data_IF_057849298853
#
_entry.id   IF_057849298853
#
_cell.length_a   1.000
_cell.length_b   1.000
_cell.length_c   1.000
_cell.angle_alpha   90.00
_cell.angle_beta   90.00
_cell.angle_gamma   90.00
#
_symmetry.space_group_name_H-M   'P 1'
#
loop_
_entity.id
_entity.type
_entity.pdbx_description
1 polymer ?
#
# COMPACT_ATOMS: atom_id res chain seq x y z
N UNK A 1 11.92 16.61 5.23
CA UNK A 1 11.37 15.06 5.11
C UNK A 1 10.33 14.90 5.20
N UNK A 2 9.55 14.18 4.05
CA UNK A 2 8.23 14.04 4.11
C UNK A 2 7.83 12.95 5.25
N UNK A 3 6.83 12.91 6.32
CA UNK A 3 6.83 11.92 7.08
C UNK A 3 5.38 11.18 7.07
N UNK A 4 5.31 9.90 7.82
CA UNK A 4 4.20 8.97 7.71
C UNK A 4 3.27 9.29 8.54
N UNK A 5 1.96 8.61 8.05
CA UNK A 5 0.64 9.80 9.02
C UNK A 5 1.07 9.30 10.67
N UNK A 6 1.71 8.71 10.78
CA UNK A 6 2.28 8.54 12.41
C UNK A 6 3.32 10.14 12.83
N UNK A 7 3.53 10.62 12.10
CA UNK A 7 4.86 11.75 11.80
C UNK A 7 5.95 11.21 12.12
N UNK A 8 6.25 10.10 12.56
CA UNK A 8 7.43 9.43 13.13
C UNK A 8 8.69 9.03 12.15
N UNK A 9 8.46 8.66 10.54
CA UNK A 9 9.25 7.99 9.95
C UNK A 9 9.17 8.79 8.90
N UNK A 10 10.27 9.03 8.13
CA UNK A 10 10.55 9.61 7.02
C UNK A 10 10.52 8.90 5.82
N UNK A 11 9.08 9.14 5.03
CA UNK A 11 9.25 8.28 3.98
C UNK A 11 9.91 7.56 2.65
N UNK A 12 10.94 8.69 2.46
CA UNK A 12 11.96 7.81 1.70
C UNK A 12 13.03 6.98 2.90
N UNK A 13 12.97 7.29 3.98
CA UNK A 13 14.05 6.72 4.79
C UNK A 13 13.67 5.16 5.14
N UNK A 14 12.35 5.47 5.35
CA UNK A 14 11.49 4.05 5.72
C UNK A 14 10.95 2.92 4.24
N UNK A 15 10.98 3.55 3.11
CA UNK A 15 11.07 3.41 2.15
C UNK A 15 12.20 2.05 2.11
N UNK A 16 13.58 2.73 1.96
CA UNK A 16 14.66 1.98 1.79
C UNK A 16 14.91 0.88 3.15
N UNK A 17 14.20 1.02 3.95
CA UNK A 17 14.85 0.53 4.64
C UNK A 17 13.70 -0.86 5.31
N UNK A 18 12.82 -0.74 4.15
CA UNK A 18 11.38 -2.16 4.62
C UNK A 18 11.85 -2.83 2.93
N UNK A 19 12.38 -1.96 1.71
CA UNK A 19 12.42 -2.78 0.44
C UNK A 19 13.36 -4.36 0.70
N UNK A 20 14.17 -4.15 1.10
CA UNK A 20 15.42 -5.63 1.64
C UNK A 20 14.24 -6.41 2.04
N UNK A 21 13.44 -6.39 2.96
CA UNK A 21 12.79 -7.34 4.10
C UNK A 21 11.79 -7.78 3.29
N UNK A 22 10.96 -6.97 2.17
CA UNK A 22 9.93 -7.22 1.54
C UNK A 22 10.11 -7.67 0.24
N UNK A 23 11.43 -7.76 -0.08
CA UNK A 23 12.21 -9.66 -1.49
C UNK A 23 12.15 -9.96 -0.27
N UNK A 24 12.62 -10.13 0.45
CA UNK A 24 12.81 -11.40 0.97
C UNK A 24 11.73 -12.13 1.37
N UNK A 25 10.85 -11.73 2.22
CA UNK A 25 10.01 -12.04 2.67
C UNK A 25 8.77 -12.70 1.22
N UNK A 26 8.53 -12.01 0.02
CA UNK A 26 8.15 -12.22 -1.15
C UNK A 26 8.64 -13.47 -1.68
N UNK A 27 10.02 -13.68 -1.57
CA UNK A 27 10.86 -15.21 -2.34
C UNK A 27 10.77 -15.98 -0.88
N UNK A 28 10.52 -15.52 0.09
CA UNK A 28 10.06 -16.83 1.24
C UNK A 28 9.00 -16.94 1.19
N UNK A 29 7.75 -16.31 0.51
CA UNK A 29 6.08 -17.16 0.59
C UNK A 29 6.73 -17.91 -0.82
N UNK A 30 7.37 -17.58 -1.87
CA UNK A 30 7.38 -18.30 -3.09
C UNK A 30 7.84 -19.77 -2.68
N UNK A 31 8.87 -19.52 -1.72
CA UNK A 31 9.77 -21.02 -1.43
C UNK A 31 8.63 -21.81 -0.69
N UNK A 32 7.78 -20.98 0.49
CA UNK A 32 7.21 -22.47 1.69
C UNK A 32 6.15 -22.50 0.27
N UNK A 33 5.34 -22.13 -1.30
CA UNK A 33 4.31 -22.26 -1.72
C UNK A 33 5.35 -23.71 -2.80
N UNK A 34 6.42 -23.30 -3.05
CA UNK A 34 6.70 -24.78 -3.99
C UNK A 34 7.12 -25.51 -2.69
N UNK A 35 7.70 -25.98 -1.52
CA UNK A 35 7.95 -26.83 -0.72
C UNK A 35 6.18 -27.27 -0.44
N UNK A 36 5.11 -26.70 -0.11
CA UNK A 36 3.91 -27.43 -0.51
C UNK A 36 3.58 -28.56 -1.49
N UNK A 37 4.31 -27.94 -2.61
CA UNK A 37 3.97 -29.24 -3.70
C UNK A 37 4.56 -29.95 -4.00
N UNK A 38 5.82 -29.86 -3.47
CA UNK A 38 6.72 -31.03 -3.49
C UNK A 38 6.53 -31.74 -1.41
N UNK A 39 6.47 -31.33 -0.78
CA UNK A 39 5.63 -32.23 -0.03
C UNK A 39 4.41 -33.16 -0.03
N UNK A 40 3.72 -33.02 -0.85
CA UNK A 40 2.54 -33.46 -1.54
C UNK A 40 1.03 -33.75 -0.57
N UNK A 41 1.39 -33.19 0.24
CA UNK A 41 0.24 -33.37 1.46
C UNK A 41 -0.87 -32.99 0.71
N UNK A 42 -1.83 -33.77 0.14
CA UNK A 42 -3.35 -34.14 -0.68
C UNK A 42 -4.03 -33.55 0.87
N UNK A 43 -4.34 -32.62 1.44
CA UNK A 43 -5.53 -32.42 2.57
C UNK A 43 -6.46 -31.80 1.48
N UNK A 44 -7.90 -31.58 1.76
CA UNK A 44 -8.81 -30.99 0.86
C UNK A 44 -8.59 -29.20 0.88
N UNK A 45 -7.97 -28.88 1.88
CA UNK A 45 -7.65 -27.50 1.90
C UNK A 45 -6.39 -26.97 1.26
N UNK A 46 -5.13 -27.99 1.07
CA UNK A 46 -3.97 -28.02 -0.06
C UNK A 46 -4.69 -27.81 -1.46
N UNK A 47 -5.69 -28.88 -1.72
CA UNK A 47 -6.21 -28.93 -3.14
C UNK A 47 -6.69 -27.13 -3.60
N UNK A 48 -7.66 -26.75 -2.48
CA UNK A 48 -8.23 -25.37 -2.35
C UNK A 48 -7.25 -23.99 -2.93
N UNK A 49 -6.36 -24.34 -1.99
CA UNK A 49 -5.33 -23.33 -2.21
C UNK A 49 -4.27 -23.22 -3.72
N UNK A 50 -4.00 -24.50 -4.09
CA UNK A 50 -3.68 -24.41 -5.45
C UNK A 50 -4.05 -23.74 -6.30
N UNK A 51 -5.26 -23.58 -6.33
CA UNK A 51 -6.60 -23.09 -7.19
C UNK A 51 -5.29 -21.51 -7.50
N UNK A 52 -5.02 -20.68 -6.42
CA UNK A 52 -4.71 -19.44 -6.28
C UNK A 52 -2.95 -19.10 -6.16
N UNK A 53 -2.39 -19.77 -6.47
CA UNK A 53 -0.78 -19.96 -6.89
C UNK A 53 -0.43 -19.22 -7.69
N UNK A 54 -1.07 -19.30 -8.88
CA UNK A 54 -0.75 -18.56 -10.23
C UNK A 54 -1.01 -16.90 -10.05
N UNK A 55 -1.96 -16.77 -9.29
CA UNK A 55 -2.52 -15.00 -8.64
C UNK A 55 -1.32 -15.25 -8.01
N UNK A 56 -1.28 -15.62 -6.73
CA UNK A 56 -0.60 -14.98 -5.84
C UNK A 56 0.98 -15.01 -6.44
N UNK A 57 1.50 -15.73 -7.37
CA UNK A 57 3.18 -15.87 -8.07
C UNK A 57 2.90 -14.61 -8.85
N UNK A 58 2.10 -14.41 -9.59
CA UNK A 58 1.71 -12.89 -10.46
C UNK A 58 1.71 -11.66 -9.19
N UNK A 59 1.28 -11.60 -7.85
CA UNK A 59 1.19 -10.51 -7.34
C UNK A 59 2.91 -10.55 -6.73
N UNK A 60 3.39 -11.43 -6.39
CA UNK A 60 5.02 -11.32 -5.97
C UNK A 60 5.78 -10.68 -6.83
N UNK A 61 5.75 -11.29 -7.89
CA UNK A 61 6.01 -10.81 -8.76
C UNK A 61 6.23 -9.22 -9.24
N UNK A 62 4.64 -8.73 -9.03
CA UNK A 62 4.14 -7.18 -9.60
C UNK A 62 4.55 -6.15 -7.66
N UNK A 63 4.46 -7.33 -6.64
CA UNK A 63 4.82 -6.67 -5.57
C UNK A 63 6.61 -6.14 -5.86
N UNK A 64 6.91 -7.47 -6.32
CA UNK A 64 9.08 -7.20 -6.15
C UNK A 64 8.96 -6.09 -7.09
N UNK A 65 8.25 -5.76 -8.44
CA UNK A 65 8.70 -4.24 -9.37
C UNK A 65 7.47 -3.36 -8.89
N UNK A 66 6.65 -2.88 -7.37
CA UNK A 66 6.65 -2.03 -6.91
C UNK A 66 7.61 -1.87 -5.94
N UNK A 67 8.64 -2.58 -5.37
CA UNK A 67 9.61 -2.57 -4.54
C UNK A 67 10.85 -1.58 -4.99
N UNK A 68 10.85 -2.12 -6.18
CA UNK A 68 12.04 -1.81 -7.33
C UNK A 68 11.28 0.05 -7.37
N UNK A 69 10.22 0.00 -8.39
CA UNK A 69 10.23 1.31 -8.41
C UNK A 69 10.12 2.76 -6.57
N UNK A 70 9.33 2.36 -5.84
CA UNK A 70 9.31 2.52 -4.93
C UNK A 70 11.19 2.96 -4.30
N UNK A 71 11.73 2.59 -4.14
CA UNK A 71 13.08 2.51 -3.98
C UNK A 71 13.84 3.69 -5.28
N UNK A 72 13.42 3.29 -6.39
CA UNK A 72 13.96 4.07 -7.35
C UNK A 72 13.59 5.36 -7.47
N UNK A 73 12.18 5.54 -6.67
CA UNK A 73 10.89 7.08 -6.56
C UNK A 73 11.78 7.57 -5.20
N UNK A 74 12.41 6.82 -4.44
CA UNK A 74 12.81 7.40 -3.18
C UNK A 74 14.45 7.88 -2.87
N UNK A 75 15.06 7.57 -3.97
CA UNK A 75 16.15 8.13 -4.51
C UNK A 75 16.14 9.08 -5.41
N UNK A 76 15.39 9.20 -6.15
CA UNK A 76 14.70 10.46 -7.19
C UNK A 76 14.58 11.82 -6.35
N UNK A 77 13.85 10.93 -4.88
CA UNK A 77 13.13 11.97 -4.07
C UNK A 77 13.93 12.88 -3.55
N UNK A 78 15.54 11.98 -2.97
CA UNK A 78 16.28 12.32 -2.08
C UNK A 78 17.02 13.34 -3.34
N UNK A 79 17.26 13.02 -4.70
CA UNK A 79 18.09 13.57 -5.62
C UNK A 79 17.41 14.98 -5.63
N UNK A 80 16.31 14.90 -5.88
CA UNK A 80 15.26 16.30 -5.90
C UNK A 80 15.38 17.12 -4.72
N UNK A 81 15.46 16.60 -4.12
CA UNK A 81 15.42 17.62 -2.62
C UNK A 81 17.28 18.50 -2.09
N UNK A 82 18.24 17.87 -3.13
CA UNK A 82 19.20 18.52 -2.81
C UNK A 82 19.12 19.42 -4.14
N UNK A 83 18.45 19.43 -5.27
CA UNK A 83 18.26 20.37 -5.77
C UNK A 83 17.24 21.35 -5.47
N UNK A 84 16.40 20.88 -4.70
CA UNK A 84 15.22 21.91 -3.93
C UNK A 84 15.98 22.94 -2.69
N UNK A 85 16.84 22.58 -2.69
CA UNK A 85 17.66 22.76 -1.30
C UNK A 85 18.56 23.97 -2.24
N UNK A 86 19.03 24.07 -3.10
CA UNK A 86 19.16 25.35 -4.10
C UNK A 86 18.00 26.58 -4.57
N UNK A 87 17.01 25.53 -4.69
CA UNK A 87 16.13 26.92 -4.94
C UNK A 87 15.57 27.64 -3.30
N UNK A 88 15.45 26.91 -2.25
CA UNK A 88 15.84 27.67 -1.09
C UNK A 88 16.55 28.46 -0.61
N UNK A 89 18.24 27.70 -0.88
CA UNK A 89 19.27 29.10 -1.23
C UNK A 89 19.15 30.55 -1.67
N UNK A 90 18.52 30.32 -3.05
CA UNK A 90 18.41 32.03 -3.46
C UNK A 90 17.20 32.30 -2.95
N UNK A 91 15.50 31.82 -1.68
CA UNK A 91 15.02 32.64 -1.52
C UNK A 91 15.65 33.14 -0.52
N UNK A 92 16.15 32.74 0.70
CA UNK A 92 17.58 33.19 1.65
C UNK A 92 18.37 34.64 0.98
N UNK A 93 19.08 33.90 -0.08
CA UNK A 93 19.80 35.48 -0.60
C UNK A 93 19.05 36.83 -1.16
N UNK A 94 18.38 35.91 -1.78
CA UNK A 94 16.94 37.12 -2.29
C UNK A 94 16.52 38.13 -0.63
N UNK A 95 16.00 36.94 0.28
CA UNK A 95 15.68 38.43 1.22
C UNK A 95 16.70 38.70 2.13
N UNK A 96 18.26 38.24 2.26
CA UNK A 96 19.46 38.83 2.44
C UNK A 96 20.09 39.97 1.86
N UNK A 97 19.17 40.07 0.82
CA UNK A 97 19.80 41.51 0.07
C UNK A 97 18.66 42.56 -0.20
N UNK A 98 17.77 42.23 0.68
CA UNK A 98 16.37 43.16 1.13
C UNK A 98 17.19 44.21 1.91
N UNK A 99 16.90 45.26 1.81
CA UNK A 99 16.91 46.84 3.10
C UNK A 99 15.85 46.36 4.01
N UNK A 100 15.86 46.07 5.13
CA UNK A 100 15.26 45.65 5.95
C UNK A 100 15.17 47.25 7.65
N UNK A 101 16.15 48.00 7.30
CA UNK A 101 16.40 49.20 7.93
C UNK A 101 15.54 49.50 8.59
N UNK A 102 14.34 49.56 7.84
CA UNK A 102 12.73 50.37 8.29
C UNK A 102 12.03 49.35 9.10
N UNK A 103 12.60 48.10 9.42
CA UNK A 103 11.76 46.98 10.44
C UNK A 103 10.96 45.79 9.38
N UNK A 104 10.60 46.42 8.45
CA UNK A 104 9.74 46.04 7.28
C UNK A 104 10.41 45.29 5.87
N UNK A 105 10.05 44.63 5.03
CA UNK A 105 10.10 44.39 3.80
C UNK A 105 9.22 45.19 3.28
N UNK A 106 10.16 46.50 2.04
CA UNK A 106 9.13 47.28 1.06
C UNK A 106 8.18 47.00 0.40
N UNK A 107 7.36 47.12 -0.41
CA UNK A 107 5.99 46.66 -1.19
C UNK A 107 6.86 46.42 -2.07
N UNK A 108 7.69 47.17 -2.62
CA UNK A 108 8.40 46.84 -3.96
C UNK A 108 9.37 45.40 -4.77
N UNK A 109 9.96 45.30 -2.79
CA UNK A 109 10.72 43.84 -3.14
C UNK A 109 9.81 42.98 -3.09
N UNK A 110 8.70 43.21 -2.57
CA UNK A 110 7.40 42.19 -2.27
C UNK A 110 7.72 40.63 -3.66
N UNK A 111 7.43 41.53 -4.67
CA UNK A 111 7.27 40.57 -5.96
C UNK A 111 8.34 39.68 -6.22
N UNK A 112 9.46 40.03 -5.72
CA UNK A 112 11.16 39.62 -6.00
C UNK A 112 11.44 38.47 -4.70
N UNK A 113 10.55 38.52 -3.86
CA UNK A 113 10.96 37.69 -2.64
C UNK A 113 9.64 36.07 -2.72
N UNK A 114 8.28 37.01 -3.61
CA UNK A 114 7.13 35.88 -3.37
C UNK A 114 7.90 35.10 -4.81
N UNK A 115 8.56 35.50 -5.57
CA UNK A 115 8.67 34.57 -6.63
C UNK A 115 9.64 34.20 -6.32
N UNK A 116 10.69 33.76 -5.52
CA UNK A 116 11.90 33.36 -5.06
C UNK A 116 11.41 31.98 -4.26
N UNK A 117 10.07 32.47 -3.00
CA UNK A 117 9.39 31.24 -2.33
C UNK A 117 8.51 30.82 -2.86
N UNK A 118 7.92 30.79 -3.99
CA UNK A 118 6.81 30.37 -4.94
C UNK A 118 7.74 29.26 -5.52
N UNK A 119 9.45 29.41 -6.05
CA UNK A 119 10.02 28.53 -6.83
C UNK A 119 10.56 27.96 -5.81
N UNK A 120 10.76 28.28 -4.65
CA UNK A 120 11.10 27.04 -3.32
C UNK A 120 9.77 26.44 -2.96
N UNK A 121 9.03 26.27 -2.97
CA UNK A 121 7.51 25.33 -2.89
C UNK A 121 7.51 24.71 -3.48
N UNK A 122 7.58 25.00 -4.83
CA UNK A 122 7.14 24.25 -5.86
C UNK A 122 8.40 23.40 -6.26
N UNK A 123 9.21 23.32 -5.74
CA UNK A 123 10.34 22.75 -5.74
C UNK A 123 10.39 21.28 -4.71
N UNK A 124 10.07 21.60 -3.57
CA UNK A 124 9.70 20.92 -2.13
C UNK A 124 8.27 20.49 -2.78
N UNK A 125 6.99 20.94 -2.94
CA UNK A 125 5.89 20.07 -3.55
C UNK A 125 6.30 19.06 -4.22
N UNK A 126 7.21 19.17 -5.16
CA UNK A 126 7.82 18.10 -6.34
C UNK A 126 8.68 16.85 -5.09
N UNK A 127 9.07 17.07 -4.44
CA UNK A 127 9.77 15.81 -3.40
C UNK A 127 8.94 15.28 -2.98
N UNK A 128 8.13 16.21 -2.14
CA UNK A 128 6.76 15.70 -1.38
C UNK A 128 6.18 14.71 -2.23
N UNK A 129 5.86 14.83 -3.50
CA UNK A 129 5.01 14.06 -4.41
C UNK A 129 5.21 12.80 -4.89
N UNK A 130 6.96 12.49 -5.16
CA UNK A 130 7.39 11.60 -5.23
C UNK A 130 7.60 11.05 -4.00
N UNK A 131 8.28 11.15 -2.95
CA UNK A 131 8.33 10.60 -1.43
C UNK A 131 7.00 9.96 -1.21
N UNK A 132 5.21 10.30 -1.37
CA UNK A 132 4.40 9.88 -1.20
C UNK A 132 4.47 8.84 -2.12
N UNK A 133 4.77 9.08 -3.21
CA UNK A 133 3.84 7.88 -4.54
C UNK A 133 4.85 6.58 -4.17
N UNK A 134 6.25 6.76 -3.86
CA UNK A 134 7.19 5.59 -3.41
C UNK A 134 6.59 4.97 -1.98
N UNK A 135 6.16 5.69 -1.04
CA UNK A 135 5.74 5.32 -0.20
C UNK A 135 4.32 4.31 -0.75
N UNK A 136 3.63 5.10 -1.04
CA UNK A 136 2.11 4.36 -1.70
C UNK A 136 2.28 2.92 -2.34
N UNK A 137 3.41 2.81 -3.38
CA UNK A 137 4.08 2.03 -3.63
C UNK A 137 4.53 1.14 -3.19
N UNK A 138 5.38 1.43 -1.83
CA UNK A 138 5.71 0.39 -1.12
C UNK A 138 4.35 -0.67 -0.28
N UNK A 139 3.69 0.45 0.03
CA UNK A 139 2.66 -0.30 0.80
C UNK A 139 1.60 -1.02 0.16
N UNK A 140 1.48 -0.38 -0.92
CA UNK A 140 0.71 -1.07 -1.99
C UNK A 140 1.31 -3.07 -2.23
N UNK A 141 2.90 -2.96 -2.11
CA UNK A 141 3.42 -4.12 -2.63
C UNK A 141 3.38 -5.15 -1.59
N UNK A 142 3.36 -4.14 -0.01
CA UNK A 142 3.17 -4.90 0.84
C UNK A 142 1.77 -5.08 1.50
N UNK A 143 0.65 -4.60 0.97
CA UNK A 143 -0.75 -5.25 0.70
C UNK A 143 -0.73 -6.61 0.18
N UNK A 144 -0.27 -6.94 -1.28
CA UNK A 144 -0.51 -7.59 -2.38
C UNK A 144 0.65 -8.91 -1.44
N UNK A 145 1.81 -8.57 -0.45
CA UNK A 145 2.66 -10.00 0.12
C UNK A 145 1.09 -10.55 1.47
N UNK A 146 0.64 -9.05 1.77
CA UNK A 146 -0.70 -9.70 2.97
C UNK A 146 -1.44 -10.25 2.71
N UNK A 147 -2.03 -9.85 1.79
CA UNK A 147 -3.09 -10.31 0.21
C UNK A 147 -3.21 -11.96 0.37
N UNK A 148 -1.96 -12.70 -0.02
CA UNK A 148 -1.35 -13.79 -0.44
C UNK A 148 -1.49 -14.11 0.93
N UNK A 149 -0.54 -14.23 1.92
CA UNK A 149 -0.51 -14.60 3.38
C UNK A 149 -2.19 -14.80 3.79
N UNK A 150 -3.10 -13.54 4.14
CA UNK A 150 -4.24 -14.29 4.38
C UNK A 150 -4.79 -15.37 3.34
N UNK A 151 -4.69 -15.60 2.15
CA UNK A 151 -5.12 -16.64 0.83
C UNK A 151 -4.48 -18.02 1.56
N UNK A 152 -3.33 -18.00 1.75
CA UNK A 152 -2.94 -19.16 2.27
C UNK A 152 -3.15 -19.64 3.73
N UNK A 153 -4.29 -18.93 4.52
CA UNK A 153 -4.50 -18.94 5.74
C UNK A 153 -5.64 -20.39 5.70
N UNK A 154 -6.21 -20.60 4.50
CA UNK A 154 -6.82 -21.76 4.20
C UNK A 154 -8.69 -21.41 4.60
N UNK A 155 -8.95 -20.23 4.34
CA UNK A 155 -10.05 -20.13 4.94
C UNK A 155 -11.26 -20.26 4.31
N UNK A 156 -11.43 -20.50 3.20
CA UNK A 156 -12.32 -21.45 1.88
C UNK A 156 -12.76 -22.95 2.37
N UNK A 157 -11.52 -23.56 3.11
CA UNK A 157 -11.77 -24.73 3.13
C UNK A 157 -13.20 -25.47 3.63
N UNK A 158 -13.88 -24.41 4.71
CA UNK A 158 -15.32 -25.11 4.99
C UNK A 158 -15.68 -23.54 4.97
N UNK A 159 -17.12 -23.50 4.98
CA UNK A 159 -17.90 -22.12 5.29
C UNK A 159 -17.64 -21.94 6.85
N UNK A 160 -17.39 -22.63 7.87
CA UNK A 160 -17.34 -22.35 8.90
C UNK A 160 -16.53 -21.44 9.55
N UNK A 161 -15.43 -21.56 8.81
CA UNK A 161 -13.82 -20.82 8.75
C UNK A 161 -13.85 -19.26 7.64
N UNK A 162 -14.98 -19.39 6.75
CA UNK A 162 -14.80 -18.46 5.64
C UNK A 162 -16.24 -17.37 6.39
N UNK A 163 -17.25 -18.09 7.60
CA UNK A 163 -18.06 -16.79 8.13
C UNK A 163 -17.17 -16.00 9.21
N UNK A 164 -16.22 -16.75 9.76
CA UNK A 164 -15.55 -15.88 10.62
C UNK A 164 -14.55 -15.21 9.90
N UNK A 165 -14.22 -15.25 9.16
CA UNK A 165 -13.65 -13.85 7.92
C UNK A 165 -14.34 -13.21 7.57
N UNK A 166 -15.44 -13.40 7.42
CA UNK A 166 -16.65 -12.39 6.96
C UNK A 166 -16.47 -11.41 8.26
N UNK A 167 -17.28 -12.00 9.43
CA UNK A 167 -17.02 -11.44 10.42
C UNK A 167 -16.02 -10.63 10.85
N UNK A 168 -14.73 -10.66 10.99
CA UNK A 168 -13.46 -9.98 11.29
C UNK A 168 -13.53 -8.92 9.99
N UNK A 169 -13.57 -9.14 8.78
CA UNK A 169 -13.95 -7.88 8.18
C UNK A 169 -15.18 -6.90 8.21
N UNK A 170 -16.54 -7.57 8.64
CA UNK A 170 -17.53 -6.88 9.06
C UNK A 170 -17.28 -6.03 10.41
N UNK A 171 -16.21 -6.36 11.36
CA UNK A 171 -16.03 -5.56 12.48
C UNK A 171 -14.96 -4.30 12.20
N UNK A 172 -13.98 -4.73 11.20
CA UNK A 172 -12.80 -3.01 10.55
C UNK A 172 -14.15 -2.89 9.91
N UNK A 173 -14.37 -2.74 8.72
CA UNK A 173 -15.04 -2.28 7.68
C UNK A 173 -16.79 -2.42 7.74
N UNK A 174 -16.73 -1.28 8.89
CA UNK A 174 -18.30 -1.39 9.11
C UNK A 174 -19.38 -0.77 7.92
N UNK A 175 -20.17 -1.38 7.45
CA UNK A 175 -21.60 -0.80 6.28
C UNK A 175 -21.26 -1.88 5.24
N UNK A 176 -19.37 -2.43 5.61
CA UNK A 176 -19.41 -3.44 4.49
C UNK A 176 -19.90 -4.89 4.01
N UNK A 177 -20.69 -5.36 2.96
CA UNK A 177 -20.73 -6.18 2.69
C UNK A 177 -19.91 -7.02 1.57
N UNK A 178 -19.70 -8.31 2.60
CA UNK A 178 -18.80 -9.15 1.95
C UNK A 178 -19.85 -10.34 1.25
N UNK A 179 -19.36 -10.83 -0.11
CA UNK A 179 -19.57 -12.31 -0.39
C UNK A 179 -19.23 -13.28 0.48
N UNK A 180 -20.76 -14.15 0.37
CA UNK A 180 -21.29 -14.99 1.43
C UNK A 180 -20.30 -16.90 0.93
N UNK A 181 -20.23 -17.32 1.51
CA UNK A 181 -19.31 -18.76 1.23
C UNK A 181 -20.00 -19.04 -0.44
N UNK A 182 -20.84 -19.59 -0.92
CA UNK A 182 -21.34 -19.84 -1.92
C UNK A 182 -20.79 -19.29 -2.96
N UNK A 183 -21.07 -17.62 -2.99
CA UNK A 183 -20.59 -16.68 -4.20
C UNK A 183 -19.40 -16.77 -3.85
N UNK A 184 -18.22 -16.74 -3.29
CA UNK A 184 -16.61 -16.51 -3.11
C UNK A 184 -16.19 -18.04 -3.66
N UNK A 185 -16.71 -18.81 -3.43
CA UNK A 185 -16.32 -20.04 -4.16
C UNK A 185 -16.90 -20.29 -5.60
N UNK A 186 -17.95 -19.44 -5.93
CA UNK A 186 -17.95 -19.85 -7.25
C UNK A 186 -17.24 -18.70 -8.15
N UNK A 187 -16.90 -17.62 -8.13
CA UNK A 187 -16.12 -16.61 -8.44
C UNK A 187 -14.85 -16.66 -8.02
N UNK A 188 -14.45 -17.88 -7.73
CA UNK A 188 -13.34 -18.05 -7.57
C UNK A 188 -12.16 -16.89 -6.83
N UNK A 189 -12.62 -15.90 -5.64
CA UNK A 189 -12.19 -15.01 -5.33
C UNK A 189 -11.58 -15.64 -3.83
N UNK A 190 -10.16 -15.11 -4.35
CA UNK A 190 -9.06 -15.54 -3.26
C UNK A 190 -9.53 -14.60 -1.68
N UNK A 191 -9.51 -15.24 -1.02
CA UNK A 191 -9.94 -14.17 0.28
C UNK A 191 -9.09 -13.05 0.79
N UNK A 192 -7.62 -13.11 0.30
CA UNK A 192 -7.12 -12.04 -0.01
C UNK A 192 -7.66 -11.10 -0.58
N UNK A 193 -7.98 -11.09 -1.42
CA UNK A 193 -8.57 -10.42 -2.65
C UNK A 193 -10.00 -9.52 -2.29
N UNK A 194 -10.55 -10.81 -1.73
CA UNK A 194 -11.89 -10.13 -0.67
C UNK A 194 -11.54 -9.01 0.42
N UNK A 195 -10.59 -9.14 0.97
CA UNK A 195 -10.05 -8.52 1.98
C UNK A 195 -9.52 -7.02 1.59
N UNK A 196 -8.82 -6.92 0.62
CA UNK A 196 -8.22 -5.77 -0.15
C UNK A 196 -9.50 -5.18 -0.95
N UNK A 197 -10.44 -5.53 -1.53
CA UNK A 197 -11.54 -5.34 -1.83
C UNK A 197 -12.31 -4.63 -0.46
N UNK A 198 -12.58 -5.40 0.18
CA UNK A 198 -13.23 -4.44 1.43
C UNK A 198 -12.69 -3.81 1.88
N UNK A 199 -11.69 -3.49 2.79
CA UNK A 199 -11.11 -2.15 2.66
C UNK A 199 -11.41 -1.09 1.56
N UNK A 200 -11.31 -1.22 -0.01
CA UNK A 200 -11.55 -0.07 -1.10
C UNK A 200 -13.02 -0.09 -1.36
N UNK A 201 -13.54 -0.99 -0.88
CA UNK A 201 -15.13 -1.07 -0.54
C UNK A 201 -15.63 0.02 0.76
N UNK A 202 -14.50 -0.03 1.77
CA UNK A 202 -14.86 1.08 2.70
C UNK A 202 -14.62 2.41 2.27
N UNK A 203 -13.50 3.07 1.79
CA UNK A 203 -12.61 3.50 1.76
C UNK A 203 -13.60 4.86 0.42
N UNK A 204 -14.26 3.90 -0.63
CA UNK A 204 -14.75 4.53 -1.86
C UNK A 204 -16.10 3.94 -1.82
N UNK A 205 -16.86 3.81 -0.91
CA UNK A 205 -18.24 3.53 -0.63
C UNK A 205 -18.96 2.78 -1.71
N UNK A 206 -18.44 2.18 -2.38
CA UNK A 206 -18.30 1.39 -3.77
C UNK A 206 -18.86 -0.35 -2.94
N UNK A 207 -19.70 -0.50 -3.53
CA UNK A 207 -20.16 -2.95 -3.08
C UNK A 207 -19.18 -3.20 -3.67
N UNK A 208 -18.61 -3.96 -2.69
CA UNK A 208 -17.51 -5.33 -3.13
C UNK A 208 -17.62 -6.02 -4.44
N UNK A 209 -19.34 -6.18 -4.34
CA UNK A 209 -19.19 -7.12 -5.82
C UNK A 209 -18.44 -6.35 -7.10
N UNK A 210 -18.79 -5.27 -6.77
CA UNK A 210 -18.07 -3.98 -7.81
C UNK A 210 -16.88 -4.09 -7.90
N UNK A 211 -16.13 -3.91 -7.23
CA UNK A 211 -14.75 -3.73 -6.87
C UNK A 211 -14.38 -4.90 -8.15
N UNK A 212 -14.91 -6.48 -7.10
CA UNK A 212 -14.24 -7.84 -7.79
C UNK A 212 -14.88 -7.89 -8.94
N UNK A 213 -15.90 -7.40 -9.25
CA UNK A 213 -16.30 -7.58 -10.82
C UNK A 213 -15.30 -6.39 -11.77
N UNK A 214 -14.56 -5.54 -11.21
CA UNK A 214 -13.40 -4.59 -11.95
C UNK A 214 -12.44 -4.95 -12.07
N UNK A 215 -11.86 -5.49 -10.95
CA UNK A 215 -10.62 -6.92 -10.83
C UNK A 215 -10.46 -7.68 -12.06
N UNK A 216 -11.70 -8.09 -12.09
CA UNK A 216 -11.78 -9.30 -13.39
C UNK A 216 -11.73 -9.01 -14.66
N UNK A 217 -12.66 -7.81 -14.82
CA UNK A 217 -13.08 -7.29 -16.30
C UNK A 217 -11.59 -6.37 -16.50
N UNK A 218 -10.53 -5.93 -15.66
CA UNK A 218 -9.21 -4.60 -16.41
C UNK A 218 -8.33 -5.41 -15.92
N UNK A 219 -7.95 -6.41 -14.86
CA UNK A 219 -6.70 -7.03 -14.83
C UNK A 219 -6.13 -6.89 -13.50
N UNK A 220 -6.36 -5.43 -13.12
CA UNK A 220 -5.68 -4.51 -12.33
C UNK A 220 -6.31 -5.21 -11.19
N UNK A 221 -5.60 -5.06 -9.77
CA UNK A 221 -5.91 -5.70 -8.71
C UNK A 221 -6.46 -4.15 -7.52
N UNK A 222 -6.87 -5.01 -6.39
CA UNK A 222 -7.31 -3.96 -5.78
C UNK A 222 -6.46 -2.75 -5.07
N UNK A 223 -4.59 -3.09 -5.09
CA UNK A 223 -4.29 -2.28 -4.81
C UNK A 223 -3.71 -1.17 -5.84
N UNK A 224 -3.91 -1.93 -7.42
CA UNK A 224 -3.82 -1.27 -8.46
C UNK A 224 -4.70 -0.23 -8.49
N UNK A 225 -6.09 -0.53 -8.19
CA UNK A 225 -7.37 0.30 -7.79
C UNK A 225 -6.76 1.75 -7.39
N UNK A 226 -6.09 1.60 -5.91
CA UNK A 226 -5.95 2.25 -5.04
C UNK A 226 -5.03 3.01 -5.12
N UNK A 227 -3.74 3.01 -5.77
CA UNK A 227 -2.82 3.45 -6.20
C UNK A 227 -3.37 4.31 -7.87
N UNK A 228 -4.15 3.98 -8.60
CA UNK A 228 -4.43 4.55 -9.73
C UNK A 228 -5.24 5.96 -9.17
N UNK A 229 -6.08 6.13 -7.62
CA UNK A 229 -7.33 6.60 -7.12
C UNK A 229 -6.40 7.66 -6.01
N UNK A 230 -5.24 7.13 -5.76
CA UNK A 230 -4.39 7.89 -4.55
C UNK A 230 -4.79 7.81 -3.38
N UNK A 231 -5.25 6.94 -2.93
CA UNK A 231 -5.74 6.03 -1.65
C UNK A 231 -4.20 6.05 -1.06
N UNK A 232 -4.14 6.50 0.40
CA UNK A 232 -3.09 5.73 0.96
C UNK A 232 -3.39 4.40 1.59
N UNK A 233 -2.31 3.56 0.37
CA UNK A 233 -1.96 2.24 0.74
C UNK A 233 -1.65 1.65 1.83
N UNK A 234 -1.24 2.67 2.69
CA UNK A 234 -0.35 2.15 4.21
C UNK A 234 -1.60 1.73 5.26
N UNK A 235 -2.61 2.96 4.99
CA UNK A 235 -3.90 2.09 5.65
C UNK A 235 -4.23 1.15 5.04
N UNK A 236 -4.25 0.41 4.36
CA UNK A 236 -5.17 -0.98 3.03
C UNK A 236 -4.01 -1.94 4.13
N UNK A 237 -2.66 -1.99 4.19
CA UNK A 237 -1.54 -3.00 4.52
C UNK A 237 -1.76 -3.15 6.18
N UNK A 238 -2.42 -2.06 6.92
CA UNK A 238 -2.42 -1.98 8.24
C UNK A 238 -3.79 -2.76 8.26
N UNK A 239 -4.81 -2.39 7.59
CA UNK A 239 -6.03 -3.35 7.51
C UNK A 239 -6.09 -4.64 7.19
N UNK A 240 -5.12 -5.45 5.99
CA UNK A 240 -4.85 -6.69 5.97
C UNK A 240 -4.17 -6.91 7.14
N UNK A 241 -3.29 -6.35 7.28
CA UNK A 241 -2.21 -6.90 8.47
C UNK A 241 -3.04 -7.31 10.00
N UNK A 242 -3.77 -6.27 10.19
CA UNK A 242 -4.47 -6.62 11.00
C UNK A 242 -5.75 -8.18 10.90
N UNK A 243 -5.99 -8.25 9.96
CA UNK A 243 -6.94 -9.31 9.53
C UNK A 243 -6.16 -10.31 9.34
N UNK A 244 -4.41 -10.61 9.19
CA UNK A 244 -4.09 -11.81 8.99
C UNK A 244 -3.68 -12.01 10.49
N UNK A 245 -3.38 -11.16 11.16
CA UNK A 245 -3.02 -11.08 12.64
C UNK A 245 -4.11 -12.17 13.73
N UNK A 246 -5.72 -11.44 13.33
CA UNK A 246 -6.67 -11.94 13.79
C UNK A 246 -6.29 -14.01 13.78
N UNK A 247 -5.81 -14.39 12.95
CA UNK A 247 -5.62 -15.81 12.71
C UNK A 247 -4.91 -16.53 12.94
N UNK A 248 -3.37 -15.64 12.99
CA UNK A 248 -1.93 -16.43 13.21
C UNK A 248 -2.30 -16.34 14.82
N UNK A 249 -2.89 -15.32 15.59
CA UNK A 249 -2.71 -14.86 16.99
C UNK A 249 -3.18 -15.04 18.16
N UNK A 250 -4.87 -15.33 17.30
CA UNK A 250 -5.64 -16.28 18.27
C UNK A 250 -6.46 -17.08 17.74
N UNK A 251 -6.41 -18.13 17.17
CA UNK A 251 -7.44 -19.28 16.43
C UNK A 251 -8.66 -19.62 17.17
N UNK A 252 -9.16 -18.74 18.20
CA UNK A 252 -10.20 -18.70 19.26
C UNK A 252 -10.58 -17.77 19.89
N UNK A 253 -10.31 -16.59 19.80
CA UNK A 253 -10.87 -15.10 20.16
C UNK A 253 -11.15 -14.44 19.56
N UNK A 254 -12.46 -14.63 18.64
CA UNK A 254 -13.66 -14.15 18.11
C UNK A 254 -14.82 -14.51 19.06
N UNK A 255 -14.99 -14.41 20.72
CA UNK A 255 -16.70 -14.40 21.00
C UNK A 255 -17.13 -13.52 20.58
#
# INVERSE_FOLDING_TARGET
MVVDINGMLGLTADTMSQANMLYGENQSLLTEMGQRLIDNAQTPGNQTLMSYYPTITAQMITSSDEVARAVDRSRGAVSAASDSLAALKEYFVVLDTIDTTSGDIKPADMPRVRAALDKAENAWDGVEAMALQANDELYAAQSRWLSARITLLDLTSSQGRYDWFRKAMAYRFSGVTTPDYASAMRGGVAPGEISCAAWLSYETKQPVDQILAQEQATGDTCEDMALARGLLTESMEIAQGLMYQDYIDKPHKLK
#
